data_IF_315428439158
#
_entry.id   IF_315428439158
#
_cell.length_a   1.000
_cell.length_b   1.000
_cell.length_c   1.000
_cell.angle_alpha   90.00
_cell.angle_beta   90.00
_cell.angle_gamma   90.00
#
_symmetry.space_group_name_H-M   'P 1'
#
loop_
_entity.id
_entity.type
_entity.pdbx_description
1 polymer ?
#
# COMPACT_ATOMS: atom_id res chain seq x y z
N UNK A 1 -16.83 11.62 3.46
CA UNK A 1 -16.31 11.24 2.51
C UNK A 1 -14.81 10.44 3.60
N UNK A 2 -14.04 8.93 2.17
CA UNK A 2 -13.26 8.96 3.30
C UNK A 2 -12.37 9.23 3.00
N UNK A 3 -11.35 8.89 4.24
CA UNK A 3 -10.03 9.64 3.78
C UNK A 3 -9.20 8.00 3.13
N UNK A 4 -8.18 8.81 1.85
CA UNK A 4 -7.73 7.16 1.94
C UNK A 4 -6.20 7.29 1.82
N UNK A 5 -5.89 6.89 2.96
CA UNK A 5 -4.96 7.21 4.00
C UNK A 5 -4.12 5.98 3.21
N UNK A 6 -4.50 4.89 3.41
CA UNK A 6 -3.94 3.48 2.93
C UNK A 6 -3.35 3.71 1.55
N UNK A 7 -4.50 4.36 0.80
CA UNK A 7 -3.63 4.11 -0.69
C UNK A 7 -3.02 5.36 -1.09
N UNK A 8 -2.88 6.60 -0.22
CA UNK A 8 -2.03 7.75 -0.47
C UNK A 8 -0.81 6.97 0.29
N UNK A 9 -0.48 6.71 1.40
CA UNK A 9 0.40 6.00 1.88
C UNK A 9 1.23 4.85 1.20
N UNK A 10 0.44 4.34 0.65
CA UNK A 10 1.57 2.94 -0.23
C UNK A 10 2.04 3.77 -1.72
N UNK A 11 1.13 4.51 -2.29
CA UNK A 11 2.12 5.49 -2.83
C UNK A 11 3.19 5.80 -3.06
N UNK A 12 2.79 6.57 -1.60
CA UNK A 12 4.22 7.48 -1.24
C UNK A 12 5.41 6.67 -1.03
N UNK A 13 5.26 5.64 -0.40
CA UNK A 13 6.15 4.36 0.13
C UNK A 13 6.63 3.68 -1.39
N UNK A 14 5.47 3.58 -2.29
CA UNK A 14 6.71 2.47 -3.08
C UNK A 14 7.29 4.00 -4.11
N UNK A 15 6.83 4.63 -4.29
CA UNK A 15 7.97 6.15 -4.99
C UNK A 15 8.82 6.29 -4.45
N UNK A 16 9.06 6.34 -2.78
CA UNK A 16 10.25 6.34 -2.15
C UNK A 16 11.02 5.35 -2.35
N UNK A 17 10.83 3.91 -2.44
CA UNK A 17 11.68 2.93 -2.97
C UNK A 17 12.03 2.61 -4.42
N UNK A 18 11.39 3.69 -5.30
CA UNK A 18 11.59 3.84 -6.64
C UNK A 18 11.29 2.90 -7.84
N UNK A 19 10.41 2.04 -7.48
CA UNK A 19 9.49 0.95 -7.70
C UNK A 19 7.88 1.58 -8.50
N UNK A 20 7.75 0.74 -9.55
CA UNK A 20 6.70 0.93 -10.43
C UNK A 20 5.48 0.02 -9.89
N UNK A 21 4.01 0.26 -9.77
CA UNK A 21 3.08 -0.47 -9.65
C UNK A 21 3.44 -2.01 -10.49
N UNK A 22 4.14 -1.90 -11.37
CA UNK A 22 3.97 -3.43 -11.87
C UNK A 22 5.17 -3.89 -10.86
N UNK A 23 6.04 -3.30 -10.39
CA UNK A 23 6.79 -4.08 -9.76
C UNK A 23 6.99 -4.52 -8.33
N UNK A 24 5.57 -3.42 -7.42
CA UNK A 24 5.40 -3.84 -6.03
C UNK A 24 3.88 -5.00 -6.62
N UNK A 25 3.22 -5.01 -7.84
CA UNK A 25 2.36 -6.05 -7.96
C UNK A 25 3.37 -7.45 -8.29
N UNK A 26 4.32 -7.54 -8.90
CA UNK A 26 5.21 -8.90 -8.81
C UNK A 26 5.63 -9.17 -7.43
N UNK A 27 6.34 -8.25 -6.24
CA UNK A 27 6.45 -8.10 -5.12
C UNK A 27 5.36 -9.45 -4.55
N UNK A 28 3.92 -8.77 -4.29
CA UNK A 28 2.92 -9.20 -3.72
C UNK A 28 2.30 -10.16 -4.20
N UNK A 29 2.32 -10.66 -5.96
CA UNK A 29 1.67 -11.68 -6.09
C UNK A 29 0.20 -11.39 -7.03
N UNK A 30 0.44 -10.01 -7.71
CA UNK A 30 -1.13 -9.13 -7.78
C UNK A 30 -0.58 -8.64 -9.21
N UNK A 31 -1.55 -8.30 -9.52
CA UNK A 31 -1.76 -7.41 -10.96
C UNK A 31 -1.17 -6.06 -10.48
N UNK A 32 -0.30 -5.27 -11.73
CA UNK A 32 -0.18 -3.80 -11.34
C UNK A 32 -1.82 -2.83 -11.06
N UNK A 33 -2.78 -3.22 -12.13
CA UNK A 33 -4.03 -2.94 -11.56
C UNK A 33 -4.67 -3.13 -10.24
N UNK A 34 -4.15 -4.30 -9.69
CA UNK A 34 -4.40 -4.11 -8.43
C UNK A 34 -4.07 -3.04 -7.17
N UNK A 35 -2.33 -2.87 -7.79
CA UNK A 35 -2.23 -2.13 -7.09
C UNK A 35 -2.42 -0.44 -6.95
N UNK A 36 -2.80 -0.16 -8.29
CA UNK A 36 -3.37 0.87 -9.00
C UNK A 36 -4.93 1.00 -7.87
N UNK A 37 -5.46 0.41 -7.85
CA UNK A 37 -6.72 -0.14 -6.99
C UNK A 37 -6.73 0.48 -5.70
N UNK A 38 -5.63 -0.12 -5.18
CA UNK A 38 -4.97 0.16 -3.37
C UNK A 38 -4.89 1.33 -3.52
N UNK A 39 -4.17 2.15 -4.39
CA UNK A 39 -3.26 3.23 -4.37
C UNK A 39 -4.79 4.35 -4.54
N UNK A 40 -5.14 4.11 -5.33
CA UNK A 40 -6.94 5.02 -5.65
C UNK A 40 -7.87 4.97 -4.35
N UNK A 41 -7.96 3.88 -3.66
CA UNK A 41 -9.00 3.43 -2.58
C UNK A 41 -10.42 2.81 -3.09
N UNK A 42 -10.28 2.34 -4.30
CA UNK A 42 -11.23 1.81 -5.29
C UNK A 42 -11.19 0.37 -4.27
N UNK A 43 -9.99 -0.55 -4.02
CA UNK A 43 -10.09 -1.50 -3.48
C UNK A 43 -9.26 -1.39 -2.28
N UNK A 44 -9.01 -2.36 -1.18
CA UNK A 44 -8.54 -2.55 -0.14
C UNK A 44 -7.70 -4.22 -0.27
N UNK A 45 -6.56 -4.24 0.48
CA UNK A 45 -6.06 -5.09 0.43
C UNK A 45 -6.32 -6.53 1.89
N UNK A 46 -6.39 -7.45 1.70
CA UNK A 46 -6.99 -8.55 2.84
C UNK A 46 -6.06 -8.28 4.25
N UNK A 47 -6.32 -8.80 5.24
CA UNK A 47 -5.57 -8.26 6.48
C UNK A 47 -4.09 -9.14 6.38
N UNK A 48 -3.51 -10.28 5.73
CA UNK A 48 -2.50 -10.73 5.48
C UNK A 48 -1.95 -10.28 4.71
N UNK A 49 -2.42 -9.45 3.33
CA UNK A 49 -1.66 -8.82 2.59
C UNK A 49 -1.48 -7.12 3.09
N UNK A 50 -2.14 -6.95 4.03
CA UNK A 50 -1.63 -5.68 4.64
C UNK A 50 -0.34 -5.97 5.67
N UNK A 51 -0.57 -7.02 6.34
CA UNK A 51 0.64 -7.06 7.21
C UNK A 51 1.68 -6.90 6.54
N UNK A 52 1.74 -7.81 5.24
CA UNK A 52 3.18 -8.40 4.43
C UNK A 52 3.30 -6.78 3.83
N UNK A 53 2.50 -5.40 3.29
CA UNK A 53 2.84 -4.83 3.01
C UNK A 53 3.65 -3.86 4.24
N UNK A 54 2.93 -3.83 5.22
CA UNK A 54 3.97 -3.19 6.32
C UNK A 54 5.80 -3.72 6.96
N UNK A 55 5.63 -4.87 6.69
CA UNK A 55 7.01 -5.49 7.04
C UNK A 55 7.73 -5.23 5.56
N UNK A 56 7.10 -5.42 4.47
CA UNK A 56 8.10 -5.27 3.00
C UNK A 56 8.55 -3.42 3.34
N UNK A 57 7.34 -2.34 3.90
CA UNK A 57 8.29 -0.82 3.94
C UNK A 57 8.98 -0.89 5.18
N UNK A 58 8.45 -1.37 6.05
CA UNK A 58 9.06 -1.51 7.35
C UNK A 58 8.12 -0.30 8.48
N UNK A 59 7.19 -0.38 7.69
CA UNK A 59 6.08 0.52 8.65
C UNK A 59 5.55 0.13 9.25
N UNK A 60 4.52 0.46 10.01
CA UNK A 60 3.12 -0.25 11.42
C UNK A 60 1.87 -0.24 10.35
N UNK A 61 1.09 -1.26 10.38
CA UNK A 61 0.03 -1.17 10.24
C UNK A 61 -1.17 0.03 10.04
N UNK A 62 -0.61 0.94 11.56
CA UNK A 62 -1.27 1.55 11.57
C UNK A 62 -0.79 3.30 11.44
N UNK A 63 0.32 2.99 10.57
CA UNK A 63 1.01 3.97 9.64
C UNK A 63 0.01 4.29 8.45
N UNK A 64 -0.26 2.81 8.04
CA UNK A 64 -0.82 2.49 5.99
C UNK A 64 -2.19 3.02 6.74
N UNK A 65 -2.94 2.65 8.06
CA UNK A 65 -4.05 2.79 7.85
C UNK A 65 -4.51 4.60 8.56
N UNK A 66 -3.29 5.53 8.80
CA UNK A 66 -3.76 6.64 8.98
C UNK A 66 -3.90 7.07 10.55
N UNK A 67 -3.97 5.94 11.39
CA UNK A 67 -3.40 5.80 12.77
C UNK A 67 -2.77 7.06 13.29
N UNK A 68 -1.60 6.63 12.54
CA UNK A 68 -0.47 7.29 13.40
C UNK A 68 0.66 7.79 12.11
N UNK A 69 1.20 8.69 13.13
CA UNK A 69 2.18 10.08 11.56
C UNK A 69 3.35 9.31 12.22
N UNK A 70 4.39 9.11 11.85
CA UNK A 70 5.35 8.09 12.17
C UNK A 70 6.49 8.51 12.64
#
# INVERSE_FOLDING_TARGET
MKNNNFGNRLKELRLAKGISQRKLGEIFSVCNQTISFWETGSREPDLDTLKSISEFFEVSTDYLLGLEEY
#
